data_IF_843476256616
#
_entry.id   IF_843476256616
#
_cell.length_a   1.000
_cell.length_b   1.000
_cell.length_c   1.000
_cell.angle_alpha   90.00
_cell.angle_beta   90.00
_cell.angle_gamma   90.00
#
_symmetry.space_group_name_H-M   'P 1'
#
loop_
_entity.id
_entity.type
_entity.pdbx_description
1 polymer ?
#
# COMPACT_ATOMS: atom_id res chain seq x y z
N UNK A 1 -11.66 -18.44 6.84
CA UNK A 1 -11.39 -18.61 8.41
C UNK A 1 -10.46 -18.45 9.28
N UNK A 2 -10.28 -17.02 9.22
CA UNK A 2 -8.68 -16.45 10.10
C UNK A 2 -9.03 -15.93 11.30
N UNK A 3 -8.39 -17.31 12.25
CA UNK A 3 -7.85 -17.86 13.06
C UNK A 3 -5.94 -16.60 13.42
N UNK A 4 -5.97 -15.88 13.34
CA UNK A 4 -4.45 -15.22 13.47
C UNK A 4 -4.26 -15.94 15.16
N UNK A 5 -4.09 -16.63 15.88
CA UNK A 5 -3.95 -16.99 17.02
C UNK A 5 -3.18 -18.52 16.92
N UNK A 6 -1.65 -18.56 17.20
CA UNK A 6 -1.54 -19.48 17.17
C UNK A 6 -1.51 -21.20 18.32
N UNK A 7 -1.28 -21.80 17.74
CA UNK A 7 -1.58 -22.92 18.08
C UNK A 7 -0.42 -23.50 19.45
N UNK A 8 -1.01 -23.56 20.83
CA UNK A 8 -0.18 -24.02 21.41
C UNK A 8 -0.93 -25.35 22.08
N UNK A 9 0.08 -26.78 22.55
CA UNK A 9 -0.16 -28.05 22.88
C UNK A 9 1.32 -28.90 23.15
N UNK A 10 1.23 -30.19 23.64
CA UNK A 10 2.07 -30.83 24.43
C UNK A 10 2.94 -31.45 23.34
N UNK A 11 4.34 -31.03 23.46
CA UNK A 11 5.62 -31.48 22.41
C UNK A 11 6.14 -32.84 23.11
N UNK A 12 6.13 -33.50 21.81
CA UNK A 12 6.36 -35.17 21.88
C UNK A 12 7.70 -35.44 21.22
N UNK A 13 8.04 -36.15 21.31
CA UNK A 13 9.23 -36.87 20.66
C UNK A 13 8.56 -37.89 19.67
N UNK A 14 8.68 -38.29 18.14
CA UNK A 14 7.80 -38.85 17.47
C UNK A 14 8.95 -40.13 18.04
N UNK A 15 8.27 -41.16 17.87
CA UNK A 15 8.38 -42.59 18.41
C UNK A 15 8.26 -43.88 16.69
N UNK A 16 9.09 -43.74 15.85
CA UNK A 16 10.19 -43.65 15.73
C UNK A 16 10.75 -42.53 15.25
N UNK A 17 11.43 -41.64 15.78
CA UNK A 17 12.30 -40.45 15.18
C UNK A 17 11.87 -39.71 13.95
N UNK A 18 11.78 -40.36 12.59
CA UNK A 18 11.39 -40.53 11.76
C UNK A 18 10.53 -40.77 11.02
N UNK A 19 9.56 -40.72 11.80
CA UNK A 19 7.90 -41.11 11.94
C UNK A 19 7.87 -41.94 10.20
N UNK A 20 9.20 -42.67 9.52
CA UNK A 20 8.77 -43.50 8.85
C UNK A 20 7.87 -44.75 8.40
N UNK A 21 7.32 -44.59 9.74
CA UNK A 21 6.09 -46.12 10.38
C UNK A 21 5.51 -45.88 11.04
N UNK A 22 4.15 -46.51 11.22
CA UNK A 22 3.29 -45.87 12.31
C UNK A 22 4.07 -45.44 13.29
N UNK A 23 3.36 -44.37 14.42
CA UNK A 23 3.65 -43.92 15.58
C UNK A 23 3.77 -44.80 16.76
N UNK A 24 4.27 -44.68 17.68
CA UNK A 24 4.42 -45.69 18.68
C UNK A 24 3.64 -44.95 20.26
N UNK A 25 4.37 -43.81 19.98
CA UNK A 25 3.67 -42.61 21.12
C UNK A 25 2.65 -43.04 21.88
N UNK A 26 2.83 -43.40 23.63
CA UNK A 26 1.37 -43.58 24.10
C UNK A 26 0.99 -42.35 24.77
N UNK A 27 -0.14 -42.05 24.68
CA UNK A 27 -1.05 -40.85 24.81
C UNK A 27 -2.01 -40.88 25.61
N UNK A 28 -2.05 -41.95 26.55
CA UNK A 28 -2.73 -42.52 27.78
C UNK A 28 -4.33 -42.81 27.77
N UNK A 29 -4.88 -43.45 28.73
CA UNK A 29 -6.43 -43.58 28.38
C UNK A 29 -7.63 -42.72 28.29
N UNK A 30 -7.04 -41.26 28.87
CA UNK A 30 -7.86 -40.00 29.24
C UNK A 30 -7.62 -38.75 28.47
N UNK A 31 -6.98 -38.66 27.20
CA UNK A 31 -6.65 -37.47 26.58
C UNK A 31 -7.14 -37.17 25.01
N UNK A 32 -8.17 -37.57 24.60
CA UNK A 32 -8.67 -37.16 23.28
C UNK A 32 -8.68 -35.84 23.20
N UNK A 33 -8.41 -35.36 23.92
CA UNK A 33 -8.73 -33.39 23.56
C UNK A 33 -7.46 -32.76 23.70
N UNK A 34 -6.61 -33.22 24.13
CA UNK A 34 -5.10 -32.50 24.34
C UNK A 34 -4.43 -32.36 22.85
N UNK A 35 -4.42 -31.21 22.59
CA UNK A 35 -2.96 -30.85 21.48
C UNK A 35 -2.11 -31.04 21.66
N UNK A 36 -1.81 -31.99 20.97
CA UNK A 36 -0.17 -32.10 20.77
C UNK A 36 0.47 -32.23 19.26
N UNK A 37 1.89 -32.05 19.48
CA UNK A 37 3.05 -31.76 18.55
C UNK A 37 3.82 -32.98 18.35
N UNK A 38 3.91 -33.36 17.31
CA UNK A 38 5.73 -34.54 16.69
C UNK A 38 6.25 -33.74 16.28
N UNK A 39 7.59 -34.00 17.26
CA UNK A 39 9.26 -33.71 16.89
C UNK A 39 9.27 -34.25 15.69
N UNK A 40 10.10 -34.45 14.97
CA UNK A 40 10.22 -35.33 13.83
C UNK A 40 11.19 -35.19 12.89
N UNK A 41 12.37 -35.78 13.23
CA UNK A 41 13.84 -36.06 11.76
C UNK A 41 13.19 -36.34 10.94
N UNK A 42 14.17 -34.85 10.15
CA UNK A 42 14.44 -35.70 8.79
C UNK A 42 14.85 -36.69 8.19
N UNK A 43 14.72 -37.30 7.36
CA UNK A 43 15.94 -38.68 6.60
C UNK A 43 14.53 -39.39 6.23
N UNK A 44 15.28 -40.40 5.60
CA UNK A 44 14.88 -42.03 5.62
C UNK A 44 13.26 -42.00 4.49
N UNK A 45 12.60 -41.04 4.50
CA UNK A 45 11.18 -41.25 4.25
C UNK A 45 10.85 -39.50 3.36
N UNK A 46 9.76 -39.36 2.96
CA UNK A 46 9.08 -38.42 2.45
C UNK A 46 8.38 -37.31 3.30
N UNK A 47 8.46 -36.07 3.21
CA UNK A 47 7.81 -34.87 4.29
C UNK A 47 6.59 -35.24 4.33
N UNK A 48 6.02 -36.05 3.47
CA UNK A 48 4.40 -35.80 2.83
C UNK A 48 4.04 -37.60 3.91
N UNK A 49 4.82 -38.49 3.94
CA UNK A 49 4.98 -39.49 4.89
C UNK A 49 4.83 -39.55 6.47
N UNK A 50 6.07 -38.54 6.64
CA UNK A 50 6.15 -38.32 8.33
C UNK A 50 4.68 -37.96 8.64
N UNK A 51 4.22 -37.05 7.86
CA UNK A 51 3.35 -35.68 8.10
C UNK A 51 1.71 -36.75 8.52
N UNK A 52 1.59 -37.54 7.13
CA UNK A 52 0.54 -38.78 7.70
C UNK A 52 0.85 -39.69 8.61
N UNK A 53 1.93 -40.63 9.09
CA UNK A 53 2.06 -41.12 9.94
C UNK A 53 1.88 -40.33 11.28
N UNK A 54 2.37 -38.94 11.23
CA UNK A 54 1.98 -37.84 12.64
C UNK A 54 0.02 -37.99 12.64
N UNK A 55 -0.08 -37.37 11.73
CA UNK A 55 -1.96 -37.26 11.66
C UNK A 55 -2.51 -38.40 11.85
N UNK A 56 -2.06 -39.52 11.36
CA UNK A 56 -2.52 -40.82 11.98
C UNK A 56 -2.83 -41.30 12.96
N UNK A 57 -1.14 -40.87 13.86
CA UNK A 57 -1.37 -41.05 15.37
C UNK A 57 -2.57 -40.62 16.03
N UNK A 58 -2.65 -39.08 15.35
CA UNK A 58 -3.82 -38.22 16.34
C UNK A 58 -2.73 -37.11 16.52
N UNK A 59 -2.04 -36.78 16.25
CA UNK A 59 -1.16 -35.32 16.63
C UNK A 59 -1.70 -34.42 15.65
N UNK A 60 -1.79 -33.45 16.60
CA UNK A 60 -2.67 -32.04 15.97
C UNK A 60 -1.43 -31.15 15.36
N UNK A 61 -0.28 -30.99 15.24
CA UNK A 61 1.02 -30.44 14.29
C UNK A 61 2.29 -31.65 14.30
N UNK A 62 2.82 -30.99 13.02
CA UNK A 62 4.47 -32.08 12.80
C UNK A 62 5.05 -30.83 13.06
N UNK A 63 6.24 -31.51 13.67
CA UNK A 63 7.51 -30.54 13.53
C UNK A 63 8.71 -30.95 12.59
N UNK A 64 8.79 -30.94 11.90
CA UNK A 64 10.19 -31.17 11.14
C UNK A 64 11.36 -30.49 11.12
N UNK A 65 12.39 -31.40 12.12
CA UNK A 65 13.61 -30.41 12.11
C UNK A 65 14.85 -31.24 11.34
N UNK A 66 15.80 -30.71 10.30
CA UNK A 66 16.97 -31.06 9.47
C UNK A 66 18.07 -31.63 10.32
N UNK A 67 18.30 -32.71 9.70
CA UNK A 67 19.29 -33.96 10.25
C UNK A 67 20.56 -32.96 9.98
N UNK A 68 20.96 -32.06 9.22
CA UNK A 68 22.25 -31.12 9.04
C UNK A 68 22.22 -30.02 9.55
N UNK A 69 23.09 -29.79 9.74
CA UNK A 69 23.75 -28.03 10.62
C UNK A 69 23.72 -27.20 8.80
N UNK A 70 22.56 -26.95 8.42
CA UNK A 70 22.49 -26.04 7.57
C UNK A 70 21.77 -24.67 7.98
N UNK A 71 22.41 -23.80 6.90
CA UNK A 71 21.60 -22.47 7.35
C UNK A 71 20.06 -22.07 6.00
N UNK A 72 20.03 -23.28 5.24
CA UNK A 72 19.03 -23.42 4.10
C UNK A 72 17.83 -24.17 4.65
N UNK A 73 16.98 -23.64 5.09
CA UNK A 73 15.74 -23.90 4.87
C UNK A 73 15.06 -24.44 3.76
N UNK A 74 15.13 -25.74 3.72
CA UNK A 74 13.98 -26.42 3.01
C UNK A 74 12.83 -26.34 3.12
N UNK A 75 12.02 -25.66 1.49
CA UNK A 75 10.36 -26.34 1.32
C UNK A 75 10.00 -27.67 1.43
N UNK A 76 9.31 -27.88 2.25
CA UNK A 76 8.54 -29.17 2.34
C UNK A 76 7.39 -29.15 0.83
N UNK A 77 7.87 -30.22 0.29
CA UNK A 77 7.24 -29.99 -0.78
C UNK A 77 6.40 -31.64 -0.59
N UNK A 78 5.00 -31.24 -0.61
CA UNK A 78 4.03 -32.15 0.17
C UNK A 78 2.62 -32.26 -0.78
N UNK A 79 2.32 -33.06 -1.06
CA UNK A 79 0.50 -33.50 -1.55
C UNK A 79 -0.30 -32.83 -0.61
N UNK A 80 -1.15 -31.80 -0.61
CA UNK A 80 -2.08 -31.20 0.53
C UNK A 80 -3.15 -32.26 0.46
N UNK A 81 -3.60 -32.94 -0.33
CA UNK A 81 -4.54 -34.18 -0.20
C UNK A 81 -4.62 -34.62 0.95
N UNK A 82 -5.71 -34.80 1.68
CA UNK A 82 -5.78 -35.35 3.34
C UNK A 82 -5.20 -35.12 4.63
N UNK A 83 -4.65 -34.02 3.68
CA UNK A 83 -4.08 -33.71 5.30
C UNK A 83 -4.59 -32.41 5.86
N UNK A 84 -4.94 -32.51 6.98
CA UNK A 84 -5.36 -31.53 7.92
C UNK A 84 -4.84 -30.93 9.07
N UNK A 85 -3.60 -31.71 9.52
CA UNK A 85 -2.34 -31.22 10.68
C UNK A 85 -1.66 -30.32 10.13
N UNK A 86 -1.06 -28.92 11.04
CA UNK A 86 -0.68 -28.10 10.70
C UNK A 86 0.88 -28.84 10.31
N UNK A 87 2.00 -28.22 9.67
CA UNK A 87 3.43 -29.03 9.28
C UNK A 87 4.36 -27.86 9.36
N UNK A 88 5.07 -27.68 10.14
CA UNK A 88 6.54 -26.50 9.94
C UNK A 88 7.99 -27.62 9.60
N UNK A 89 8.54 -26.21 9.45
CA UNK A 89 9.90 -27.08 9.01
C UNK A 89 11.24 -26.44 9.42
N UNK A 90 11.89 -27.05 10.82
CA UNK A 90 12.97 -26.10 12.01
C UNK A 90 14.03 -26.58 11.63
N UNK A 91 15.21 -25.71 12.09
CA UNK A 91 16.75 -26.31 11.69
C UNK A 91 17.18 -26.66 12.49
N UNK A 92 17.74 -27.76 12.65
CA UNK A 92 18.73 -28.64 13.25
C UNK A 92 19.04 -28.43 14.67
N UNK A 93 19.52 -27.29 14.87
CA UNK A 93 19.65 -26.40 16.28
C UNK A 93 18.30 -26.62 16.74
N UNK A 94 17.24 -25.72 16.55
CA UNK A 94 16.31 -25.38 16.60
C UNK A 94 15.41 -27.14 16.87
N UNK A 95 15.27 -27.84 16.45
CA UNK A 95 15.21 -29.62 17.03
C UNK A 95 15.46 -29.89 17.97
N UNK A 96 17.00 -30.37 18.07
CA UNK A 96 17.79 -30.52 19.27
C UNK A 96 17.34 -29.80 20.46
N UNK A 97 17.28 -28.27 20.28
CA UNK A 97 16.75 -27.44 21.69
C UNK A 97 15.25 -27.84 21.66
N UNK A 98 14.42 -28.24 21.02
CA UNK A 98 13.24 -28.99 21.14
C UNK A 98 13.07 -30.05 22.05
N UNK A 99 13.69 -31.13 20.98
CA UNK A 99 14.03 -32.17 21.89
C UNK A 99 14.15 -32.41 23.24
N UNK A 100 15.14 -31.87 23.58
CA UNK A 100 15.90 -31.64 25.06
C UNK A 100 14.28 -30.97 25.90
N UNK A 101 13.63 -30.13 25.46
CA UNK A 101 12.47 -30.05 25.70
C UNK A 101 11.38 -30.25 25.74
N UNK A 102 10.99 -31.88 25.05
CA UNK A 102 9.96 -32.17 24.65
C UNK A 102 9.03 -33.15 25.95
N UNK A 103 8.85 -32.79 26.86
CA UNK A 103 8.22 -33.79 28.18
C UNK A 103 7.29 -33.44 28.00
N UNK A 104 6.22 -33.78 26.50
CA UNK A 104 4.91 -33.95 26.70
C UNK A 104 3.83 -33.42 27.19
N UNK A 105 2.91 -33.36 27.96
CA UNK A 105 2.11 -32.22 28.57
C UNK A 105 2.59 -31.13 29.34
N UNK A 106 4.02 -31.81 30.24
CA UNK A 106 4.97 -30.45 30.72
C UNK A 106 5.57 -29.82 30.17
N UNK A 107 5.50 -29.95 28.65
CA UNK A 107 6.42 -29.51 27.75
C UNK A 107 5.36 -28.43 26.91
N UNK A 108 5.23 -27.33 26.80
CA UNK A 108 4.24 -26.85 25.61
C UNK A 108 5.19 -25.99 24.42
N UNK A 109 4.74 -26.17 23.38
CA UNK A 109 4.87 -25.59 22.52
C UNK A 109 4.12 -25.06 21.93
N UNK A 110 4.54 -23.78 21.30
CA UNK A 110 3.34 -22.94 20.51
C UNK A 110 3.90 -22.39 19.51
N UNK A 111 3.12 -23.04 17.66
CA UNK A 111 3.30 -22.92 16.70
C UNK A 111 2.26 -21.09 16.68
N UNK A 112 3.32 -20.20 16.19
CA UNK A 112 2.54 -18.87 15.64
C UNK A 112 2.48 -18.87 13.67
N UNK A 113 1.31 -19.01 13.18
CA UNK A 113 1.63 -18.43 12.24
C UNK A 113 2.27 -17.27 11.59
N UNK A 114 3.37 -17.14 10.25
CA UNK A 114 4.06 -15.82 10.12
C UNK A 114 2.68 -14.99 10.31
N UNK A 115 2.67 -13.98 10.56
CA UNK A 115 1.87 -12.39 10.37
C UNK A 115 2.17 -11.81 9.03
N UNK A 116 1.10 -12.38 7.78
CA UNK A 116 0.99 -11.86 6.62
C UNK A 116 0.93 -10.23 7.09
N UNK A 117 0.33 -10.09 7.87
CA UNK A 117 0.10 -8.56 8.21
C UNK A 117 1.04 -7.29 7.80
N UNK A 118 2.79 -8.06 7.75
CA UNK A 118 3.70 -7.30 7.65
C UNK A 118 3.95 -6.52 6.26
N UNK A 119 3.66 -7.40 5.45
CA UNK A 119 3.50 -6.92 3.94
C UNK A 119 3.15 -5.81 3.36
N UNK A 120 1.68 -6.24 4.22
CA UNK A 120 0.30 -4.98 4.09
C UNK A 120 0.47 -3.73 4.49
N UNK A 121 1.24 -3.67 6.12
CA UNK A 121 1.28 -2.38 6.60
C UNK A 121 3.02 -2.19 6.02
N UNK A 122 3.50 -2.43 5.49
CA UNK A 122 4.51 -1.78 5.07
C UNK A 122 3.94 -1.05 3.62
N UNK A 123 3.25 -1.69 2.95
CA UNK A 123 2.38 -1.50 1.44
C UNK A 123 1.84 0.14 1.92
N UNK A 124 0.64 -0.03 2.91
CA UNK A 124 -0.07 1.16 3.53
C UNK A 124 1.16 1.92 3.72
N UNK A 125 1.90 1.94 4.87
CA UNK A 125 2.62 2.72 5.01
C UNK A 125 3.23 3.61 3.75
N UNK A 126 3.91 3.16 2.89
CA UNK A 126 4.31 3.72 1.43
C UNK A 126 3.36 4.25 0.89
N UNK A 127 2.30 3.48 0.18
CA UNK A 127 1.09 4.65 -0.23
C UNK A 127 0.84 5.92 0.64
N UNK A 128 0.86 5.67 1.99
CA UNK A 128 0.40 7.06 2.46
C UNK A 128 1.40 8.24 2.55
N UNK A 129 2.66 7.62 2.63
CA UNK A 129 3.99 8.40 2.56
C UNK A 129 4.22 9.11 0.72
N UNK A 130 3.69 8.18 0.10
CA UNK A 130 3.76 9.20 -1.48
C UNK A 130 2.88 10.00 -1.67
N UNK A 131 1.34 10.05 -0.81
CA UNK A 131 0.35 11.02 -0.98
C UNK A 131 0.49 11.92 -0.44
N UNK A 132 1.26 11.87 0.56
CA UNK A 132 1.77 13.05 1.26
C UNK A 132 2.61 14.02 0.85
N UNK A 133 4.08 13.15 0.21
CA UNK A 133 4.76 13.80 -0.94
C UNK A 133 4.45 14.48 -1.92
N UNK A 134 3.42 14.25 -2.76
CA UNK A 134 2.72 14.57 -3.99
C UNK A 134 1.67 15.60 -3.43
N UNK A 135 0.92 15.72 -2.35
CA UNK A 135 0.30 17.03 -1.97
C UNK A 135 1.15 18.03 -1.32
N UNK A 136 2.20 17.88 -1.18
CA UNK A 136 3.43 18.98 -0.78
C UNK A 136 3.81 19.30 -1.88
N UNK A 137 4.21 18.49 -3.13
CA UNK A 137 4.54 18.64 -4.15
C UNK A 137 3.69 19.87 -4.96
N UNK A 138 2.22 19.24 -4.88
CA UNK A 138 1.45 20.27 -5.42
C UNK A 138 1.06 21.57 -5.04
N UNK A 139 0.89 21.25 -3.43
CA UNK A 139 0.73 22.66 -2.73
C UNK A 139 2.01 23.79 -3.34
N UNK A 140 2.92 23.23 -3.22
CA UNK A 140 4.46 23.96 -3.34
C UNK A 140 4.76 24.34 -4.84
N UNK A 141 3.97 23.86 -5.72
CA UNK A 141 3.82 24.43 -7.28
C UNK A 141 2.76 25.06 -7.68
N UNK A 142 1.46 24.91 -7.07
CA UNK A 142 0.15 25.25 -7.40
C UNK A 142 0.25 26.60 -6.56
N UNK A 143 0.32 26.46 -5.44
CA UNK A 143 0.28 27.84 -4.32
C UNK A 143 1.10 29.02 -4.90
N UNK A 144 2.22 29.07 -5.46
CA UNK A 144 2.83 30.21 -5.97
C UNK A 144 2.05 30.59 -7.54
N UNK A 145 2.08 29.86 -8.03
CA UNK A 145 1.44 29.99 -9.79
C UNK A 145 0.01 30.49 -9.23
N UNK A 146 -0.71 29.97 -8.12
CA UNK A 146 -2.38 30.69 -7.99
C UNK A 146 -1.57 32.22 -7.98
N UNK A 147 -1.22 32.19 -6.96
CA UNK A 147 -0.94 33.81 -6.11
C UNK A 147 -0.27 34.83 -7.12
N UNK A 148 0.43 34.19 -7.61
CA UNK A 148 1.18 35.15 -8.95
C UNK A 148 0.29 35.64 -9.59
N UNK A 149 -0.38 34.53 -10.22
CA UNK A 149 -1.76 34.84 -10.90
C UNK A 149 -2.52 35.45 -10.45
N UNK A 150 -3.32 35.60 -8.95
CA UNK A 150 -3.86 36.36 -8.97
C UNK A 150 -3.66 37.70 -8.34
N UNK A 151 -2.15 37.90 -7.95
CA UNK A 151 -1.57 38.77 -7.93
C UNK A 151 -1.64 40.02 -9.22
N UNK A 152 -1.13 39.30 -10.11
CA UNK A 152 -1.06 39.44 -11.56
C UNK A 152 -2.35 40.23 -11.95
N UNK A 153 -3.86 39.25 -11.67
CA UNK A 153 -4.69 39.48 -12.11
C UNK A 153 -5.61 41.09 -11.30
N UNK A 154 -4.91 41.45 -10.14
CA UNK A 154 -5.34 42.08 -9.23
C UNK A 154 -4.87 43.75 -9.27
N UNK A 155 -3.38 43.02 -9.71
CA UNK A 155 -2.36 44.53 -10.31
C UNK A 155 -2.90 45.40 -11.57
N UNK A 156 -3.43 44.40 -12.43
CA UNK A 156 -4.11 44.97 -14.01
C UNK A 156 -5.12 45.26 -14.13
N UNK A 157 -5.85 46.04 -12.43
CA UNK A 157 -6.96 46.75 -12.40
C UNK A 157 -7.19 48.11 -11.88
N UNK A 158 -6.75 49.02 -12.50
CA UNK A 158 -7.23 50.20 -12.63
C UNK A 158 -6.56 51.08 -13.41
N UNK A 159 -7.25 51.60 -14.58
CA UNK A 159 -6.74 52.91 -15.08
C UNK A 159 -7.32 54.01 -14.15
N UNK A 160 -6.48 54.92 -14.12
CA UNK A 160 -6.85 56.23 -12.87
C UNK A 160 -7.75 57.16 -13.62
N UNK A 161 -9.21 57.10 -13.30
CA UNK A 161 -10.17 57.77 -13.76
C UNK A 161 -9.83 59.49 -14.39
N UNK A 162 -9.17 59.57 -13.67
CA UNK A 162 -8.67 61.37 -14.01
C UNK A 162 -7.99 61.26 -15.33
N UNK A 163 -6.64 60.09 -16.08
CA UNK A 163 -6.63 59.69 -17.33
C UNK A 163 -7.18 59.60 -18.04
N UNK A 164 -8.63 58.85 -17.84
CA UNK A 164 -9.90 59.02 -18.42
C UNK A 164 -10.59 59.86 -18.83
N UNK A 165 -10.51 61.17 -17.91
CA UNK A 165 -10.90 62.69 -17.60
C UNK A 165 -10.15 63.78 -18.91
N UNK A 166 -9.29 63.22 -18.68
CA UNK A 166 -8.53 63.94 -19.65
C UNK A 166 -8.00 63.62 -21.27
N UNK A 167 -8.94 63.13 -21.74
CA UNK A 167 -8.72 62.56 -22.53
C UNK A 167 -9.62 63.42 -23.86
N UNK A 168 -8.81 64.16 -25.02
CA UNK A 168 -9.61 65.02 -26.06
C UNK A 168 -10.95 64.62 -26.56
N UNK A 169 -11.55 65.85 -26.35
CA UNK A 169 -13.10 64.72 -27.37
C UNK A 169 -12.92 65.93 -28.52
N UNK A 170 -13.95 65.34 -29.36
CA UNK A 170 -14.55 66.34 -30.26
C UNK A 170 -15.65 65.68 -30.94
N UNK A 171 -16.66 66.71 -31.22
CA UNK A 171 -18.03 66.40 -31.55
C UNK A 171 -17.83 66.00 -32.95
N UNK A 172 -18.63 64.49 -33.26
CA UNK A 172 -18.71 64.03 -34.39
C UNK A 172 -20.29 64.99 -35.42
N UNK A 173 -19.49 64.71 -36.46
CA UNK A 173 -20.19 65.22 -37.98
C UNK A 173 -20.23 64.96 -39.49
N UNK A 174 -20.94 63.96 -39.79
CA UNK A 174 -21.28 63.41 -40.86
C UNK A 174 -20.76 64.17 -42.07
N UNK A 175 -20.39 65.36 -42.41
CA UNK A 175 -19.91 66.15 -43.43
C UNK A 175 -18.48 66.21 -43.54
N UNK A 176 -17.81 66.02 -41.94
CA UNK A 176 -16.21 65.96 -42.23
C UNK A 176 -15.50 65.16 -41.95
N UNK A 177 -16.53 63.37 -42.07
CA UNK A 177 -16.03 62.44 -42.11
C UNK A 177 -15.19 61.51 -43.22
N UNK A 178 -13.83 61.82 -43.36
CA UNK A 178 -13.09 61.47 -44.54
C UNK A 178 -11.57 60.61 -43.42
N UNK A 179 -11.81 60.85 -42.55
CA UNK A 179 -10.41 60.42 -41.73
C UNK A 179 -10.38 59.29 -40.13
N UNK A 180 -11.85 59.66 -39.61
CA UNK A 180 -12.04 58.61 -38.84
C UNK A 180 -13.23 57.67 -38.70
N UNK A 181 -13.05 56.40 -38.78
CA UNK A 181 -14.11 55.22 -39.24
C UNK A 181 -15.46 56.00 -38.07
N UNK A 182 -16.78 55.28 -38.85
CA UNK A 182 -18.03 55.44 -38.18
C UNK A 182 -18.04 54.79 -37.44
N UNK A 183 -17.71 53.77 -36.44
CA UNK A 183 -17.88 52.94 -35.64
C UNK A 183 -17.22 53.21 -34.54
N UNK A 184 -17.95 53.00 -33.11
CA UNK A 184 -16.76 52.62 -31.90
C UNK A 184 -16.46 51.66 -32.04
N UNK A 185 -14.94 51.39 -32.34
CA UNK A 185 -14.32 50.19 -31.76
C UNK A 185 -14.34 49.31 -30.22
N UNK A 186 -15.34 50.10 -29.90
CA UNK A 186 -15.49 49.56 -28.23
C UNK A 186 -16.96 48.67 -28.30
N UNK A 187 -17.74 49.57 -28.49
CA UNK A 187 -19.32 49.11 -28.30
C UNK A 187 -19.73 48.52 -30.00
N UNK A 188 -18.87 48.68 -30.93
CA UNK A 188 -19.39 48.65 -32.14
C UNK A 188 -20.78 49.54 -33.20
N UNK A 189 -21.45 50.28 -32.61
CA UNK A 189 -22.41 51.32 -32.72
C UNK A 189 -22.36 52.11 -33.51
N UNK A 190 -22.60 52.58 -34.49
CA UNK A 190 -22.42 54.02 -35.67
C UNK A 190 -22.65 55.49 -34.77
N UNK A 191 -21.78 56.03 -35.00
CA UNK A 191 -21.85 57.28 -34.39
C UNK A 191 -22.35 58.26 -35.28
N UNK A 192 -23.65 59.17 -34.31
CA UNK A 192 -24.69 60.18 -34.52
C UNK A 192 -24.30 61.92 -34.31
N UNK A 193 -24.56 62.61 -35.56
CA UNK A 193 -24.43 63.75 -35.76
C UNK A 193 -24.57 64.40 -34.55
N UNK A 194 -24.00 65.13 -33.85
CA UNK A 194 -23.71 66.56 -32.71
C UNK A 194 -23.08 64.88 -31.07
N UNK A 195 -22.52 63.43 -31.62
CA UNK A 195 -22.10 62.88 -30.92
C UNK A 195 -20.32 63.70 -30.04
N UNK A 196 -20.24 63.27 -28.85
CA UNK A 196 -19.42 63.78 -28.03
C UNK A 196 -18.70 62.73 -27.97
N UNK A 197 -17.22 62.85 -28.90
CA UNK A 197 -16.33 61.22 -28.61
C UNK A 197 -15.16 61.58 -27.85
N UNK A 198 -14.31 60.41 -27.31
CA UNK A 198 -12.96 60.45 -26.49
C UNK A 198 -12.38 59.83 -27.73
N UNK A 199 -10.90 60.65 -27.70
CA UNK A 199 -9.59 59.51 -28.61
C UNK A 199 -8.62 59.13 -28.07
N UNK A 200 -8.70 58.01 -28.17
CA UNK A 200 -7.41 57.39 -27.36
C UNK A 200 -6.17 57.79 -28.24
N UNK A 201 -5.27 57.67 -27.04
CA UNK A 201 -4.39 58.24 -27.81
C UNK A 201 -3.35 57.28 -28.60
N UNK A 202 -4.12 56.69 -28.65
CA UNK A 202 -3.15 55.25 -29.56
C UNK A 202 -2.29 55.59 -30.77
N UNK A 203 -1.66 55.89 -31.15
CA UNK A 203 -1.14 56.06 -32.48
C UNK A 203 -1.06 55.13 -33.16
N UNK A 204 -1.67 54.16 -33.77
CA UNK A 204 -1.80 53.05 -34.73
C UNK A 204 -2.48 53.16 -35.86
N UNK A 205 -1.70 53.60 -36.90
CA UNK A 205 -1.98 54.01 -37.97
C UNK A 205 -2.07 52.08 -38.85
N UNK A 206 -3.45 52.41 -39.06
CA UNK A 206 -4.15 50.70 -39.54
C UNK A 206 -3.64 51.12 -40.79
N UNK A 207 -2.53 50.68 -41.21
CA UNK A 207 -2.18 50.37 -42.75
C UNK A 207 -2.98 48.86 -42.89
#
# INVERSE_FOLDING_TARGET
IGSNTGVCGGLEVADPLDACSPLRNDFGSNQSDSIRFALIIRGDCSFEEKIRNAQNKGFSAAIVYDDRYSNNLVYMVVNPKGIKVLAVFVSKSAGEFLKDHAKGENGECCIYPRLNGKAWTVFAICFLSLVVIAAFLVIAFVAPRSLSNWRRRNLVRSVDSKMVEALPCFVFGSARSSIAGETCAICLEDYNDGELLKVLPCQHDIS
#
